data_IF_799638553463
#
_entry.id   IF_799638553463
#
_cell.length_a   1.000
_cell.length_b   1.000
_cell.length_c   1.000
_cell.angle_alpha   90.00
_cell.angle_beta   90.00
_cell.angle_gamma   90.00
#
_symmetry.space_group_name_H-M   'P 1'
#
loop_
_entity.id
_entity.type
_entity.pdbx_description
1 polymer ?
#
# COMPACT_ATOMS: atom_id res chain seq x y z
N UNK A 1 -2.08 -14.49 32.99
CA UNK A 1 -2.41 -13.48 32.29
C UNK A 1 -1.53 -13.54 30.49
N UNK A 2 -0.18 -12.93 30.12
CA UNK A 2 -0.04 -13.15 28.93
C UNK A 2 -0.52 -14.63 28.35
N UNK A 3 0.26 -15.54 29.55
CA UNK A 3 0.00 -16.94 28.24
C UNK A 3 -1.63 -16.95 27.74
N UNK A 4 -1.98 -16.67 28.46
CA UNK A 4 -3.92 -16.85 27.78
C UNK A 4 -4.33 -15.91 26.87
N UNK A 5 -3.21 -14.66 26.66
CA UNK A 5 -3.51 -13.60 26.08
C UNK A 5 -3.13 -14.40 24.17
N UNK A 6 -1.65 -14.75 24.90
CA UNK A 6 -1.02 -15.14 23.03
C UNK A 6 -1.88 -16.75 22.69
N UNK A 7 -2.33 -17.43 23.62
CA UNK A 7 -3.27 -18.37 23.22
C UNK A 7 -4.55 -18.07 22.32
N UNK A 8 -5.12 -16.72 22.75
CA UNK A 8 -6.83 -16.33 22.60
C UNK A 8 -5.73 -15.48 20.85
N UNK A 9 -5.01 -15.01 20.86
CA UNK A 9 -4.18 -14.46 19.83
C UNK A 9 -3.86 -15.76 18.33
N UNK A 10 -3.26 -16.36 19.08
CA UNK A 10 -2.63 -17.56 18.16
C UNK A 10 -4.27 -18.34 17.53
N UNK A 11 -5.03 -18.59 18.17
CA UNK A 11 -6.71 -18.99 17.84
C UNK A 11 -7.32 -17.97 16.86
N UNK A 12 -6.96 -16.52 17.43
CA UNK A 12 -7.86 -16.18 15.90
C UNK A 12 -7.17 -15.91 15.37
N UNK A 13 -5.79 -16.10 14.71
CA UNK A 13 -4.50 -16.19 13.51
C UNK A 13 -5.24 -17.34 12.91
N UNK A 14 -5.06 -18.16 13.66
CA UNK A 14 -5.76 -19.82 12.80
C UNK A 14 -7.10 -19.39 12.33
N UNK A 15 -8.00 -18.69 12.88
CA UNK A 15 -9.46 -18.81 12.48
C UNK A 15 -9.10 -17.77 11.25
N UNK A 16 -8.58 -16.91 11.15
CA UNK A 16 -8.41 -15.81 10.32
C UNK A 16 -7.69 -16.24 8.71
N UNK A 17 -6.79 -17.54 9.10
CA UNK A 17 -5.52 -17.92 7.83
C UNK A 17 -6.96 -18.86 7.07
N UNK A 18 -8.07 -19.92 7.99
CA UNK A 18 -8.72 -20.79 7.63
C UNK A 18 -9.95 -19.74 7.07
N UNK A 19 -9.97 -18.66 6.81
CA UNK A 19 -10.76 -17.99 6.49
C UNK A 19 -10.36 -17.44 5.05
N UNK A 20 -8.74 -16.91 4.91
CA UNK A 20 -8.23 -16.80 4.00
C UNK A 20 -8.06 -18.05 3.05
N UNK A 21 -7.76 -19.36 3.41
CA UNK A 21 -7.82 -20.64 2.29
C UNK A 21 -9.19 -20.36 1.72
N UNK A 22 -10.52 -19.97 2.10
CA UNK A 22 -11.45 -20.16 1.42
C UNK A 22 -11.76 -19.11 0.25
N UNK A 23 -10.99 -18.05 0.09
CA UNK A 23 -11.14 -16.89 -0.61
C UNK A 23 -9.66 -17.11 -1.53
N UNK A 24 -8.61 -18.22 -1.52
CA UNK A 24 -7.65 -18.30 -2.15
C UNK A 24 -6.33 -17.73 -1.72
N UNK A 25 -6.78 -17.28 -0.06
CA UNK A 25 -5.15 -16.51 -0.06
C UNK A 25 -4.60 -17.80 0.68
N UNK A 26 -3.47 -17.90 0.60
CA UNK A 26 -2.50 -18.71 1.04
C UNK A 26 -2.03 -18.75 2.24
N UNK A 27 -1.66 -17.30 2.33
CA UNK A 27 -0.80 -16.69 3.32
C UNK A 27 -1.62 -15.37 4.06
N UNK A 28 -2.22 -15.29 5.02
CA UNK A 28 -2.60 -13.91 5.70
C UNK A 28 -1.85 -13.47 6.08
N UNK A 29 -0.56 -13.88 6.70
CA UNK A 29 0.66 -13.47 7.43
C UNK A 29 1.70 -12.60 6.55
N UNK A 30 1.33 -12.62 5.17
CA UNK A 30 1.95 -12.40 4.04
C UNK A 30 2.66 -10.49 4.13
N UNK A 31 3.33 -10.02 4.49
CA UNK A 31 3.83 -8.54 4.75
C UNK A 31 2.69 -7.88 4.08
N UNK A 32 2.42 -6.74 4.77
CA UNK A 32 1.36 -5.99 3.72
C UNK A 32 -0.62 -6.46 3.90
N UNK A 33 -0.51 -7.60 3.77
CA UNK A 33 -1.86 -7.88 3.22
C UNK A 33 -2.92 -7.72 4.31
N UNK A 34 -2.57 -8.08 5.34
CA UNK A 34 -3.99 -7.46 6.23
C UNK A 34 -4.18 -5.84 6.01
N UNK A 35 -3.70 -4.97 6.35
CA UNK A 35 -3.56 -3.43 5.52
C UNK A 35 -3.89 -3.45 4.38
N UNK A 36 -3.49 -4.13 3.34
CA UNK A 36 -4.15 -4.11 2.06
C UNK A 36 -5.44 -4.57 1.96
N UNK A 37 -6.42 -5.36 2.89
CA UNK A 37 -7.17 -6.21 2.65
C UNK A 37 -8.44 -5.07 3.20
N UNK A 38 -7.68 -4.09 4.51
CA UNK A 38 -8.67 -3.17 5.22
C UNK A 38 -8.68 -1.66 4.09
N UNK A 39 -7.59 -1.72 3.35
CA UNK A 39 -7.73 -0.28 2.25
C UNK A 39 -8.64 -0.83 1.04
N UNK A 40 -8.59 -1.81 0.60
CA UNK A 40 -9.57 -2.31 -0.38
C UNK A 40 -11.09 -2.88 -0.21
N UNK A 41 -11.24 -2.63 1.45
CA UNK A 41 -12.52 -2.93 1.97
C UNK A 41 -13.18 -1.40 2.21
N UNK A 42 -12.18 -0.73 2.44
CA UNK A 42 -12.56 0.81 2.36
C UNK A 42 -12.87 1.35 1.28
N UNK A 43 -12.23 1.08 0.21
CA UNK A 43 -12.14 1.56 -0.91
C UNK A 43 -12.98 1.11 -2.17
N UNK A 44 -13.72 -0.01 -1.75
CA UNK A 44 -14.58 -1.20 -3.11
C UNK A 44 -14.20 -1.86 -3.46
N UNK A 45 -12.84 -1.89 -3.51
CA UNK A 45 -12.28 -2.46 -4.40
C UNK A 45 -11.56 -4.12 -4.71
N UNK A 46 -11.45 -5.11 -5.58
CA UNK A 46 -10.96 -6.06 -5.97
C UNK A 46 -9.66 -6.22 -5.05
N UNK A 47 -9.23 -7.45 -4.29
CA UNK A 47 -7.66 -7.37 -3.84
C UNK A 47 -6.84 -8.24 -4.56
N UNK A 48 -5.81 -7.87 -5.05
CA UNK A 48 -5.09 -8.74 -5.84
C UNK A 48 -3.62 -9.14 -5.11
N UNK A 49 -4.59 -10.71 -4.10
CA UNK A 49 -3.33 -11.70 -3.13
C UNK A 49 -2.18 -12.02 -4.19
N UNK A 50 -2.26 -11.65 -5.42
CA UNK A 50 -0.81 -12.40 -5.73
C UNK A 50 0.44 -11.75 -6.06
N UNK A 51 1.63 -12.08 -5.77
CA UNK A 51 2.72 -11.57 -5.70
C UNK A 51 3.05 -10.75 -6.97
N UNK A 52 3.94 -9.33 -6.63
CA UNK A 52 4.46 -9.01 -7.63
C UNK A 52 3.52 -8.25 -8.90
N UNK A 53 2.16 -8.64 -8.83
CA UNK A 53 1.27 -7.69 -9.21
C UNK A 53 0.72 -6.11 -9.15
N UNK A 54 -0.14 -6.08 -9.26
CA UNK A 54 -0.58 -4.21 -8.69
C UNK A 54 -1.26 -4.95 -7.11
N UNK A 55 -1.83 -4.18 -6.04
CA UNK A 55 -2.00 -4.41 -4.88
C UNK A 55 -3.97 -4.91 -4.72
N UNK A 56 -4.20 -4.00 -6.24
CA UNK A 56 -6.18 -4.24 -5.95
C UNK A 56 -6.36 -3.94 -7.72
N UNK A 57 -7.58 -4.11 -7.69
CA UNK A 57 -8.21 -3.41 -8.82
C UNK A 57 -9.84 -3.42 -8.63
N UNK A 58 -10.19 -2.74 -10.04
CA UNK A 58 -11.83 -2.32 -9.93
C UNK A 58 -12.47 -3.64 -10.10
N UNK A 59 -13.83 -3.32 -9.55
CA UNK A 59 -14.65 -4.50 -9.18
C UNK A 59 -15.15 -4.86 -10.38
N UNK A 60 -15.58 -4.30 -11.41
CA UNK A 60 -16.44 -3.92 -12.59
C UNK A 60 -15.06 -4.36 -13.57
N UNK A 61 -14.70 -4.30 -13.55
CA UNK A 61 -13.23 -4.07 -14.36
C UNK A 61 -11.82 -4.54 -13.95
N UNK A 62 -11.66 -5.77 -13.90
CA UNK A 62 -9.73 -6.11 -13.38
C UNK A 62 -8.82 -6.19 -14.07
N UNK A 63 -8.94 -5.06 -15.59
CA UNK A 63 -8.15 -4.42 -15.98
C UNK A 63 -7.83 -3.37 -15.91
N UNK A 64 -8.51 -2.43 -14.75
CA UNK A 64 -8.38 -1.35 -13.68
C UNK A 64 -7.53 -1.25 -13.10
N UNK A 65 -6.15 -1.10 -12.74
CA UNK A 65 -5.46 -1.73 -11.62
C UNK A 65 -4.80 -0.80 -10.80
N UNK A 66 -4.93 -0.45 -9.38
CA UNK A 66 -4.41 0.13 -8.06
C UNK A 66 -3.12 -0.27 -7.18
N UNK A 67 -2.21 0.28 -6.90
CA UNK A 67 -1.18 0.63 -6.13
C UNK A 67 -1.56 0.94 -4.71
N UNK A 68 -1.48 0.30 -3.80
CA UNK A 68 -1.40 1.16 -2.02
C UNK A 68 -0.48 1.45 -1.96
N UNK A 69 0.37 2.09 -1.54
CA UNK A 69 1.23 2.73 -0.29
C UNK A 69 0.80 2.82 1.33
N UNK A 70 1.53 2.63 2.05
CA UNK A 70 1.07 3.08 3.75
C UNK A 70 2.23 3.25 4.61
N UNK A 71 1.92 4.25 5.47
CA UNK A 71 2.72 4.31 6.52
C UNK A 71 2.20 4.35 7.80
N UNK A 72 2.53 4.30 8.89
CA UNK A 72 2.13 4.95 10.09
C UNK A 72 1.71 6.56 10.63
N UNK A 73 0.85 7.22 10.91
CA UNK A 73 1.03 8.69 11.05
C UNK A 73 2.80 9.61 11.86
N UNK A 74 3.44 10.18 10.67
CA UNK A 74 4.56 10.70 10.31
C UNK A 74 5.72 10.35 9.66
N UNK A 75 5.02 8.94 9.14
CA UNK A 75 6.45 7.96 8.31
C UNK A 75 5.88 8.64 6.83
N UNK A 76 6.57 7.43 6.68
CA UNK A 76 7.32 7.67 4.73
C UNK A 76 6.51 6.62 4.44
N UNK A 77 5.46 6.04 3.29
CA UNK A 77 5.41 4.91 2.39
C UNK A 77 6.55 4.78 1.13
N UNK A 78 7.07 3.75 1.17
CA UNK A 78 7.85 3.67 -0.04
C UNK A 78 7.53 2.80 -1.25
N UNK A 79 8.66 2.94 -2.16
CA UNK A 79 8.68 1.90 -2.96
C UNK A 79 10.14 1.41 -3.19
N UNK A 80 9.86 -0.03 -3.14
CA UNK A 80 11.43 -0.43 -2.73
C UNK A 80 12.10 -1.14 -4.21
N UNK A 81 13.33 -1.20 -4.20
CA UNK A 81 13.94 -1.79 -5.49
C UNK A 81 13.82 -0.66 -6.61
N UNK A 82 13.97 0.28 -6.23
CA UNK A 82 13.66 1.28 -7.59
C UNK A 82 15.03 1.88 -8.26
N UNK A 83 15.13 1.07 -9.71
CA UNK A 83 16.59 1.08 -10.51
C UNK A 83 16.50 2.57 -11.74
N UNK A 84 17.61 3.39 -11.18
CA UNK A 84 18.16 4.05 -11.81
C UNK A 84 18.87 3.99 -13.22
N UNK A 85 19.42 2.64 -12.85
CA UNK A 85 20.23 2.01 -14.14
C UNK A 85 20.29 0.38 -13.88
N UNK A 86 20.44 -0.22 -14.82
CA UNK A 86 20.09 -0.16 -15.93
C UNK A 86 19.17 -0.10 -16.74
N UNK A 87 18.72 0.57 -18.02
CA UNK A 87 17.84 1.49 -18.05
C UNK A 87 16.54 0.39 -18.59
N UNK A 88 16.78 -0.94 -18.77
CA UNK A 88 15.63 -2.08 -19.29
C UNK A 88 15.31 -1.79 -17.57
N UNK A 89 15.50 -2.24 -16.23
CA UNK A 89 15.34 -2.64 -15.04
C UNK A 89 14.73 -0.95 -14.40
N UNK A 90 15.11 -0.04 -15.00
CA UNK A 90 14.55 1.25 -14.53
C UNK A 90 13.17 1.76 -15.43
N UNK A 91 13.06 1.16 -16.35
CA UNK A 91 11.64 0.75 -16.93
C UNK A 91 10.74 -0.19 -16.30
N UNK A 92 10.99 -1.64 -16.19
CA UNK A 92 10.43 -2.30 -15.49
C UNK A 92 9.91 -1.61 -14.13
N UNK A 93 10.96 -0.76 -13.06
CA UNK A 93 10.47 -0.84 -11.72
C UNK A 93 9.12 0.45 -12.10
N UNK A 94 9.84 1.18 -12.74
CA UNK A 94 8.78 1.96 -12.98
C UNK A 94 7.01 1.63 -13.68
N UNK A 95 7.45 0.83 -14.08
CA UNK A 95 6.02 0.11 -14.71
C UNK A 95 5.16 -0.13 -13.40
N UNK A 96 5.60 -0.33 -12.30
CA UNK A 96 4.99 -0.33 -11.40
C UNK A 96 4.21 0.38 -10.74
N UNK A 97 4.51 1.67 -10.94
CA UNK A 97 3.68 2.76 -11.01
C UNK A 97 2.50 3.09 -12.10
N UNK A 98 2.91 3.00 -13.69
CA UNK A 98 2.65 3.56 -14.76
C UNK A 98 1.26 2.21 -15.27
N UNK A 99 1.75 1.06 -14.73
CA UNK A 99 0.38 0.09 -14.55
C UNK A 99 -0.94 0.42 -14.18
N UNK A 100 -0.72 1.31 -13.23
CA UNK A 100 -2.16 1.69 -12.50
C UNK A 100 -2.90 2.96 -12.76
N UNK A 101 -4.06 2.60 -12.93
CA UNK A 101 -5.24 3.51 -13.41
C UNK A 101 -4.86 5.26 -11.85
N UNK A 102 -4.67 4.14 -10.87
CA UNK A 102 -4.46 5.61 -9.64
C UNK A 102 -3.64 4.71 -8.81
N UNK A 103 -3.02 5.41 -7.25
CA UNK A 103 -2.23 5.09 -6.49
C UNK A 103 -2.81 5.86 -5.06
N UNK A 104 -3.16 4.52 -3.95
CA UNK A 104 -3.63 5.14 -2.68
C UNK A 104 -2.66 5.15 -2.11
N UNK A 105 -1.94 6.23 -1.51
CA UNK A 105 -1.59 6.66 -0.45
C UNK A 105 -1.92 6.64 1.65
N UNK A 106 -2.02 5.46 1.91
CA UNK A 106 -2.89 5.58 3.47
C UNK A 106 -1.87 5.54 4.20
N UNK A 107 -2.31 6.24 5.30
CA UNK A 107 -1.65 6.90 6.95
C UNK A 107 -2.99 5.51 7.58
N UNK A 108 -1.84 4.90 8.43
CA UNK A 108 -2.74 4.23 9.54
C UNK A 108 -2.18 5.41 10.91
N UNK A 109 -3.77 4.89 11.98
CA UNK A 109 -2.89 5.56 13.69
C UNK A 109 -1.51 4.81 13.96
N UNK A 110 -0.61 5.06 14.72
CA UNK A 110 1.00 4.86 15.37
C UNK A 110 0.08 3.84 16.24
N UNK A 111 -0.88 4.50 17.17
CA UNK A 111 -1.31 3.70 18.69
C UNK A 111 -2.39 2.59 17.95
N UNK A 112 -3.11 2.77 17.17
CA UNK A 112 -3.75 1.69 16.52
C UNK A 112 -3.52 1.37 14.57
N UNK A 113 -2.69 0.37 14.85
CA UNK A 113 -1.90 -0.54 13.63
C UNK A 113 -2.67 -0.88 12.12
N UNK A 114 -4.10 -1.40 12.80
CA UNK A 114 -5.48 -1.71 11.62
C UNK A 114 -6.17 -0.59 11.68
N UNK A 115 -6.56 0.94 11.96
CA UNK A 115 -7.06 1.73 11.92
C UNK A 115 -6.85 2.52 10.84
N UNK A 116 -7.61 3.18 9.89
CA UNK A 116 -7.15 3.67 9.11
C UNK A 116 -7.32 5.25 9.65
N UNK A 117 -6.27 6.17 9.27
CA UNK A 117 -6.61 8.07 9.73
C UNK A 117 -6.92 8.53 8.01
N UNK A 118 -6.67 7.81 7.08
CA UNK A 118 -6.29 9.02 5.83
C UNK A 118 -6.14 8.43 4.79
N UNK A 119 -6.70 8.34 3.84
CA UNK A 119 -6.29 7.99 2.44
C UNK A 119 -6.07 8.95 1.06
N UNK A 120 -5.23 9.70 0.63
CA UNK A 120 -4.88 10.19 -0.16
C UNK A 120 -5.08 9.15 -1.57
N UNK A 121 -5.46 9.61 -2.66
CA UNK A 121 -5.73 9.23 -4.24
C UNK A 121 -4.94 10.38 -4.66
N UNK A 122 -3.64 9.52 -5.49
CA UNK A 122 -2.72 10.28 -6.18
C UNK A 122 -2.57 9.84 -7.47
N UNK A 123 -2.33 10.64 -8.63
CA UNK A 123 -2.03 10.35 -10.42
C UNK A 123 -0.74 9.76 -10.29
N UNK A 124 -1.12 8.43 -10.80
CA UNK A 124 0.35 7.73 -11.04
C UNK A 124 1.29 8.79 -11.98
N UNK A 125 1.23 9.79 -12.91
CA UNK A 125 1.70 10.54 -13.42
C UNK A 125 2.85 11.49 -12.37
N UNK A 126 2.10 12.30 -11.20
CA UNK A 126 2.49 12.80 -10.17
C UNK A 126 3.55 11.84 -9.09
N UNK A 127 3.35 10.44 -8.96
CA UNK A 127 4.08 9.98 -8.51
C UNK A 127 5.04 9.50 -9.17
N UNK A 128 5.37 9.09 -9.88
CA UNK A 128 6.35 8.67 -11.32
C UNK A 128 7.42 9.63 -11.29
N UNK A 129 6.74 11.11 -11.48
CA UNK A 129 7.70 12.75 -11.55
C UNK A 129 8.47 12.68 -10.34
N UNK A 130 7.69 12.38 -9.08
CA UNK A 130 8.89 12.41 -7.93
C UNK A 130 9.59 11.40 -7.81
N UNK A 131 9.21 10.21 -8.20
CA UNK A 131 10.18 9.42 -8.33
C UNK A 131 11.19 9.22 -8.77
N UNK A 132 11.49 9.51 -10.47
CA UNK A 132 12.04 9.61 -11.28
C UNK A 132 13.36 10.94 -11.03
N UNK A 133 12.51 12.23 -10.02
CA UNK A 133 13.20 13.31 -9.64
C UNK A 133 14.44 12.56 -8.29
N UNK A 134 13.82 11.64 -7.76
CA UNK A 134 14.63 11.00 -6.43
C UNK A 134 15.35 9.67 -6.91
N UNK A 135 15.29 9.50 -7.91
CA UNK A 135 16.11 8.11 -8.19
C UNK A 135 17.26 9.05 -9.48
N UNK A 136 17.22 10.34 -10.08
CA UNK A 136 18.12 11.03 -11.15
C UNK A 136 18.74 12.01 -9.54
N UNK A 137 18.49 11.84 -8.69
CA UNK A 137 19.51 12.98 -7.52
C UNK A 137 19.82 11.70 -6.80
N UNK A 138 19.63 10.63 -6.73
CA UNK A 138 20.55 9.29 -6.09
C UNK A 138 21.71 9.21 -6.61
N UNK A 139 22.68 8.84 -5.27
CA UNK A 139 23.60 8.42 -5.87
C UNK A 139 23.90 6.97 -6.23
N UNK A 140 23.14 6.63 -5.44
CA UNK A 140 22.56 4.87 -5.80
C UNK A 140 22.18 4.14 -7.42
N UNK A 141 22.56 3.44 -7.36
CA UNK A 141 21.75 2.59 -8.89
C UNK A 141 20.74 1.99 -8.58
N UNK A 142 20.36 1.30 -7.07
CA UNK A 142 18.92 1.01 -6.83
C UNK A 142 18.85 1.99 -5.65
N UNK A 143 17.49 2.76 -5.65
CA UNK A 143 16.93 3.03 -3.85
C UNK A 143 16.01 2.44 -4.38
N UNK A 144 15.58 2.78 -2.69
CA UNK A 144 13.93 2.76 -1.76
C UNK A 144 13.33 4.50 -1.98
N UNK A 145 12.43 4.56 -2.63
CA UNK A 145 12.00 5.59 -2.86
C UNK A 145 10.81 6.29 -2.32
N UNK A 146 10.84 6.89 -1.23
CA UNK A 146 10.08 7.49 -0.25
C UNK A 146 9.02 8.75 -0.18
N UNK A 147 7.96 8.65 0.20
CA UNK A 147 6.52 9.28 -0.03
C UNK A 147 6.31 9.65 1.68
N UNK A 148 6.38 11.03 1.91
CA UNK A 148 5.87 11.71 3.30
C UNK A 148 4.77 11.50 3.48
N UNK A 149 4.04 11.83 4.26
CA UNK A 149 2.45 12.63 4.44
C UNK A 149 2.44 13.70 4.07
N UNK A 150 3.29 14.66 4.29
CA UNK A 150 2.99 15.79 3.69
C UNK A 150 3.39 16.10 2.59
N UNK A 151 4.14 15.17 1.76
CA UNK A 151 4.33 15.40 0.26
C UNK A 151 2.90 14.89 -0.13
N UNK A 152 2.03 13.55 0.38
CA UNK A 152 0.85 12.70 -0.05
C UNK A 152 -0.32 13.68 -0.24
N UNK A 153 -0.24 14.79 1.32
CA UNK A 153 -1.60 15.30 2.05
C UNK A 153 -0.97 16.59 0.28
N UNK A 154 0.00 17.52 -0.27
CA UNK A 154 0.47 18.38 -1.00
C UNK A 154 -0.05 18.01 -2.67
N UNK A 155 0.38 16.54 -2.66
CA UNK A 155 -0.41 16.22 -3.87
C UNK A 155 -1.08 14.88 -4.56
N UNK A 156 -2.30 14.79 -3.27
CA UNK A 156 -3.43 13.96 -3.41
C UNK A 156 -4.65 14.48 -2.89
N UNK A 157 -5.63 14.05 -3.38
CA UNK A 157 -6.85 14.30 -2.94
C UNK A 157 -7.77 13.29 -2.10
N UNK A 158 -8.36 13.96 -0.99
CA UNK A 158 -8.73 13.09 0.08
C UNK A 158 -9.50 12.32 -0.41
N UNK A 159 -9.59 10.92 -0.39
CA UNK A 159 -10.92 9.68 -0.67
C UNK A 159 -11.60 9.40 0.61
N UNK A 160 -10.72 9.46 1.88
CA UNK A 160 -11.29 8.69 2.80
C UNK A 160 -10.55 9.69 4.03
N UNK A 161 -11.02 9.57 5.26
CA UNK A 161 -10.95 10.10 6.49
C UNK A 161 -11.53 9.76 7.62
N UNK A 162 -10.79 9.65 8.71
CA UNK A 162 -11.56 8.98 9.74
C UNK A 162 -12.08 10.16 10.29
N UNK A 163 -13.71 10.20 11.36
CA UNK A 163 -14.27 11.38 11.54
C UNK A 163 -13.19 11.99 12.65
N UNK A 164 -12.31 11.49 13.19
CA UNK A 164 -11.50 12.21 14.00
C UNK A 164 -10.83 13.37 13.74
N UNK A 165 -10.30 12.93 12.36
CA UNK A 165 -9.41 14.17 11.65
C UNK A 165 -10.63 15.17 10.90
N UNK A 166 -12.06 15.11 11.10
CA UNK A 166 -12.72 16.23 10.36
C UNK A 166 -13.20 17.09 11.32
N UNK A 167 -12.28 17.20 12.88
CA UNK A 167 -12.98 17.89 13.48
C UNK A 167 -11.63 19.29 13.46
#
# INVERSE_FOLDING_TARGET
MKQKIITEIIKLIRKAQKLAFKIGIPNILQPGLVKEMIISEILNHDLISSKRNADACDKKDHSIKYEYLSCYEGGTGQLDRMFKKPLEKRTESLQRITRNKMIYFTIFYKNDPLKIKIIYEILPAILLKETESQLDRSANAISHVGFSEDWAKSNGKIVYADESVKK
#
